data_IF_938243502978
#
_entry.id   IF_938243502978
#
_cell.length_a   1.000
_cell.length_b   1.000
_cell.length_c   1.000
_cell.angle_alpha   90.00
_cell.angle_beta   90.00
_cell.angle_gamma   90.00
#
_symmetry.space_group_name_H-M   'P 1'
#
loop_
_entity.id
_entity.type
_entity.pdbx_description
1 polymer ?
#
# COMPACT_ATOMS: atom_id res chain seq x y z
N UNK A 1 -19.55 -2.08 -2.74
CA UNK A 1 -20.90 -2.25 -3.77
C UNK A 1 -20.38 -1.79 -4.83
N UNK A 2 -21.75 -2.16 -5.88
CA UNK A 2 -21.51 -1.17 -6.97
C UNK A 2 -23.24 -0.75 -6.90
N UNK A 3 -22.95 0.78 -6.76
CA UNK A 3 -23.74 1.78 -7.07
C UNK A 3 -24.40 2.13 -7.99
N UNK A 4 -25.79 2.08 -9.01
CA UNK A 4 -26.45 2.56 -9.76
C UNK A 4 -27.71 3.45 -9.55
N UNK A 5 -27.71 4.59 -9.56
CA UNK A 5 -28.51 5.59 -8.88
C UNK A 5 -28.97 5.08 -7.45
N UNK A 6 -30.53 4.85 -7.33
CA UNK A 6 -30.98 3.66 -5.83
C UNK A 6 -30.49 2.16 -6.14
N UNK A 7 -29.53 1.74 -6.53
CA UNK A 7 -29.78 0.32 -6.36
C UNK A 7 -28.32 0.28 -5.87
N UNK A 8 -28.34 -1.00 -5.41
CA UNK A 8 -26.65 -1.67 -4.38
C UNK A 8 -26.76 -2.50 -4.86
N UNK A 9 -25.60 -3.43 -5.28
CA UNK A 9 -25.19 -4.57 -5.52
C UNK A 9 -23.95 -4.89 -5.40
N UNK A 10 -23.96 -6.35 -4.99
CA UNK A 10 -22.43 -6.94 -4.43
C UNK A 10 -21.88 -7.22 -5.64
N UNK A 11 -20.58 -6.63 -5.61
CA UNK A 11 -19.55 -6.94 -6.69
C UNK A 11 -18.31 -7.28 -6.43
N UNK A 12 -17.22 -7.81 -6.97
CA UNK A 12 -16.06 -8.62 -6.94
C UNK A 12 -15.51 -7.88 -8.09
N UNK A 13 -14.01 -7.54 -7.41
CA UNK A 13 -12.92 -6.98 -8.09
C UNK A 13 -12.13 -7.86 -8.53
N UNK A 14 -11.86 -8.22 -9.76
CA UNK A 14 -10.57 -9.36 -9.77
C UNK A 14 -9.58 -8.70 -11.19
N UNK A 15 -8.50 -8.55 -10.98
CA UNK A 15 -7.53 -8.38 -11.85
C UNK A 15 -7.66 -9.26 -13.12
N UNK A 16 -8.08 -8.54 -14.09
CA UNK A 16 -7.80 -8.59 -15.81
C UNK A 16 -6.64 -10.03 -16.26
N UNK A 17 -5.78 -9.33 -15.85
CA UNK A 17 -3.81 -9.75 -15.91
C UNK A 17 -3.38 -9.99 -14.24
N UNK A 18 -3.11 -11.61 -14.44
CA UNK A 18 -2.20 -12.43 -13.21
C UNK A 18 -1.01 -11.51 -13.49
N UNK A 19 -0.40 -10.71 -12.76
CA UNK A 19 1.26 -10.81 -12.64
C UNK A 19 1.42 -12.44 -12.23
N UNK A 20 1.35 -13.20 -13.53
CA UNK A 20 2.10 -14.20 -13.32
C UNK A 20 3.72 -14.36 -12.35
N UNK A 21 3.09 -14.97 -11.05
CA UNK A 21 4.78 -15.18 -10.81
C UNK A 21 5.57 -14.56 -10.17
N UNK A 22 5.30 -13.27 -9.58
CA UNK A 22 7.00 -12.74 -9.34
C UNK A 22 7.38 -13.56 -7.86
N UNK A 23 8.88 -14.04 -8.84
CA UNK A 23 9.59 -14.77 -8.25
C UNK A 23 10.47 -14.16 -7.47
N UNK A 24 9.99 -14.66 -6.10
CA UNK A 24 10.56 -13.76 -4.97
C UNK A 24 11.96 -14.61 -4.39
N UNK A 25 13.19 -13.58 -4.53
CA UNK A 25 14.42 -14.19 -3.49
C UNK A 25 14.59 -13.58 -2.46
N UNK A 26 14.82 -14.54 -1.50
CA UNK A 26 15.12 -15.26 -0.36
C UNK A 26 16.82 -13.93 -0.21
N UNK A 27 17.09 -13.17 0.76
CA UNK A 27 18.67 -13.28 1.08
C UNK A 27 19.21 -14.19 1.64
N UNK A 28 20.49 -14.44 0.96
CA UNK A 28 21.32 -15.44 1.63
C UNK A 28 22.92 -15.43 2.59
N UNK A 29 23.09 -15.54 3.13
CA UNK A 29 24.24 -15.36 3.62
C UNK A 29 25.11 -16.31 2.51
N UNK A 30 26.24 -15.29 1.77
CA UNK A 30 27.15 -15.67 0.61
C UNK A 30 28.08 -16.77 0.89
N UNK A 31 28.63 -16.72 2.52
CA UNK A 31 29.20 -17.78 2.89
C UNK A 31 28.51 -19.50 3.43
N UNK A 32 27.89 -19.23 3.79
CA UNK A 32 26.80 -20.40 4.02
C UNK A 32 25.55 -20.71 3.24
N UNK A 33 24.92 -20.06 2.50
CA UNK A 33 23.87 -20.28 1.87
C UNK A 33 22.61 -20.05 2.35
N UNK A 34 22.36 -19.66 4.14
CA UNK A 34 21.26 -19.58 5.30
C UNK A 34 20.84 -18.42 4.88
N UNK A 35 19.35 -18.37 4.62
CA UNK A 35 18.57 -17.56 4.84
C UNK A 35 19.06 -15.91 5.76
N UNK A 36 19.24 -14.41 5.41
CA UNK A 36 19.02 -14.04 6.56
C UNK A 36 18.17 -13.29 6.86
N UNK A 37 17.79 -12.57 8.25
CA UNK A 37 17.12 -12.21 8.79
C UNK A 37 17.37 -10.39 9.07
N UNK A 38 16.91 -9.44 8.82
CA UNK A 38 16.54 -8.48 8.95
C UNK A 38 16.22 -7.84 10.26
N UNK A 39 17.41 -6.83 10.95
CA UNK A 39 17.09 -6.40 12.69
C UNK A 39 17.10 -4.89 12.26
N UNK A 40 16.18 -3.95 13.03
CA UNK A 40 16.78 -2.93 13.03
C UNK A 40 17.03 -2.92 14.20
N UNK A 41 18.34 -1.38 14.15
CA UNK A 41 18.80 -1.22 14.78
C UNK A 41 18.93 0.21 15.57
N UNK A 42 19.26 0.41 17.00
CA UNK A 42 19.22 1.91 17.08
C UNK A 42 20.42 2.75 16.94
N UNK A 43 20.66 3.84 16.59
CA UNK A 43 21.94 4.33 15.55
C UNK A 43 22.51 5.08 17.08
N UNK A 44 22.07 5.28 17.90
CA UNK A 44 22.92 5.53 19.28
C UNK A 44 23.67 4.78 19.74
N UNK A 45 22.67 3.63 19.85
CA UNK A 45 23.03 2.04 21.21
C UNK A 45 23.36 1.23 20.61
N UNK A 46 23.17 1.31 19.45
CA UNK A 46 23.59 -0.27 18.14
C UNK A 46 22.93 -1.38 18.61
N UNK A 47 21.71 -1.13 19.41
CA UNK A 47 20.72 -2.48 20.57
C UNK A 47 19.49 -2.84 19.22
N UNK A 48 19.05 -3.72 19.03
CA UNK A 48 18.30 -4.01 18.18
C UNK A 48 17.08 -3.56 18.94
N UNK A 49 16.10 -2.67 18.17
CA UNK A 49 14.54 -2.15 18.02
C UNK A 49 13.49 -2.99 18.03
N UNK A 50 12.79 -3.68 19.01
CA UNK A 50 11.45 -4.51 19.06
C UNK A 50 10.67 -3.63 18.09
N UNK A 51 9.69 -4.49 17.42
CA UNK A 51 8.77 -3.60 16.21
C UNK A 51 8.04 -3.04 16.78
N UNK A 52 7.70 -3.66 18.28
CA UNK A 52 6.50 -2.68 19.16
C UNK A 52 6.62 -1.34 19.48
N UNK A 53 8.27 -1.09 19.35
CA UNK A 53 8.86 0.32 19.54
C UNK A 53 9.17 1.09 18.55
N UNK A 54 9.04 0.24 17.45
CA UNK A 54 9.35 0.87 15.96
C UNK A 54 8.05 2.06 15.56
N UNK A 55 8.52 3.08 15.54
CA UNK A 55 7.29 4.24 14.97
C UNK A 55 8.21 4.83 13.72
N UNK A 56 6.85 5.11 12.26
CA UNK A 56 7.77 6.17 11.57
C UNK A 56 7.74 7.27 11.77
N UNK A 57 8.21 8.30 11.17
CA UNK A 57 9.02 9.47 11.53
C UNK A 57 9.19 10.23 10.14
N UNK A 58 8.31 11.52 9.79
CA UNK A 58 8.02 12.68 8.86
C UNK A 58 9.63 13.66 9.30
N UNK A 59 10.34 14.03 8.37
CA UNK A 59 11.67 14.50 8.59
C UNK A 59 10.63 16.01 7.78
N UNK A 60 10.53 17.33 8.75
CA UNK A 60 10.29 18.63 8.57
C UNK A 60 11.25 19.64 8.11
N UNK A 61 12.68 19.69 8.78
CA UNK A 61 13.93 19.63 9.07
C UNK A 61 14.78 19.04 9.13
N UNK A 62 16.20 19.33 8.49
CA UNK A 62 17.23 18.54 8.46
C UNK A 62 17.27 18.43 10.15
N UNK A 63 17.83 16.90 10.50
CA UNK A 63 17.51 16.56 12.19
C UNK A 63 16.55 16.33 12.46
N UNK A 64 15.45 16.76 12.03
CA UNK A 64 13.55 17.30 12.64
C UNK A 64 12.53 16.24 12.21
N UNK A 65 12.38 14.89 13.26
CA UNK A 65 11.25 13.85 12.74
C UNK A 65 10.43 14.48 13.35
N UNK A 66 8.95 14.37 12.97
CA UNK A 66 7.90 14.16 13.39
C UNK A 66 7.25 12.85 13.49
N UNK A 67 7.26 12.07 14.78
CA UNK A 67 6.30 10.56 14.92
C UNK A 67 4.89 10.82 14.12
N UNK A 68 4.85 9.76 13.49
CA UNK A 68 3.82 9.78 12.75
C UNK A 68 3.10 7.91 13.30
N UNK A 69 1.89 8.24 14.37
CA UNK A 69 1.35 6.95 14.92
C UNK A 69 0.38 6.12 13.64
N UNK A 70 0.39 5.25 13.38
CA UNK A 70 -0.20 4.04 13.01
C UNK A 70 -2.06 4.76 12.86
N UNK A 71 -1.91 5.37 13.96
CA UNK A 71 -3.88 5.70 14.12
C UNK A 71 -3.59 6.96 13.33
N UNK A 72 -3.07 7.99 13.52
CA UNK A 72 -2.83 9.65 12.82
C UNK A 72 -3.10 8.64 10.89
N UNK A 73 -2.59 7.81 10.32
CA UNK A 73 -2.69 7.51 9.37
C UNK A 73 -3.43 6.97 9.05
N UNK A 74 -4.69 6.57 9.63
CA UNK A 74 -5.73 5.73 9.96
C UNK A 74 -6.85 7.11 9.82
N UNK A 75 -6.71 7.82 11.07
CA UNK A 75 -7.75 9.09 11.17
C UNK A 75 -8.02 10.26 9.41
N UNK A 76 -6.15 9.71 8.67
CA UNK A 76 -6.00 11.05 7.99
C UNK A 76 -6.46 9.86 6.34
N UNK A 77 -7.19 8.64 6.37
CA UNK A 77 -7.91 7.89 5.15
C UNK A 77 -9.09 8.05 5.25
N UNK A 78 -9.23 9.86 4.23
CA UNK A 78 -10.68 9.49 3.81
C UNK A 78 -11.40 8.71 3.99
N UNK A 79 -12.15 8.22 4.38
CA UNK A 79 -13.25 7.34 4.52
C UNK A 79 -13.38 6.19 2.95
N UNK A 80 -12.36 5.22 2.64
CA UNK A 80 -12.37 5.08 1.51
C UNK A 80 -13.76 3.75 1.43
N UNK A 81 -15.00 4.66 0.46
CA UNK A 81 -16.24 3.82 0.95
C UNK A 81 -15.85 3.10 -0.30
N UNK A 82 -15.82 1.77 -0.35
CA UNK A 82 -15.47 0.97 -1.21
C UNK A 82 -16.61 0.67 -2.02
N UNK A 83 -17.51 1.12 -2.30
CA UNK A 83 -18.32 1.67 -3.33
C UNK A 83 -18.03 2.44 -4.54
N UNK A 84 -18.26 1.67 -5.48
CA UNK A 84 -18.15 2.23 -6.96
C UNK A 84 -19.80 2.46 -7.09
N UNK A 85 -19.34 3.95 -7.52
CA UNK A 85 -20.47 4.72 -8.33
C UNK A 85 -20.80 4.69 -9.72
N UNK A 86 -21.71 4.24 -10.36
CA UNK A 86 -21.41 4.42 -11.71
C UNK A 86 -22.32 6.18 -11.74
N UNK A 87 -21.42 6.95 -12.33
CA UNK A 87 -21.79 8.34 -12.80
C UNK A 87 -22.24 8.97 -14.06
N UNK A 88 -21.74 8.10 -14.71
CA UNK A 88 -23.06 7.60 -16.37
C UNK A 88 -22.66 6.95 -17.48
N UNK A 89 -23.82 6.80 -18.37
CA UNK A 89 -23.24 5.63 -19.33
C UNK A 89 -22.74 6.84 -20.82
N UNK A 90 -21.84 6.34 -20.98
CA UNK A 90 -21.52 7.07 -22.26
C UNK A 90 -21.15 6.42 -23.56
N UNK A 91 -21.32 6.28 -24.95
CA UNK A 91 -21.28 5.80 -26.01
C UNK A 91 -19.80 5.74 -26.58
N UNK A 92 -19.32 3.93 -26.68
CA UNK A 92 -18.22 4.04 -27.18
C UNK A 92 -17.24 5.11 -27.70
N UNK A 93 -17.66 5.16 -28.63
CA UNK A 93 -17.29 6.21 -29.46
C UNK A 93 -16.95 7.66 -29.12
N UNK A 94 -17.69 8.12 -27.50
CA UNK A 94 -16.82 9.21 -26.68
C UNK A 94 -16.19 8.85 -25.43
N UNK A 95 -15.05 7.86 -25.70
CA UNK A 95 -13.82 7.06 -24.67
C UNK A 95 -12.54 7.62 -25.57
N UNK A 96 -12.05 8.63 -24.86
CA UNK A 96 -10.69 8.67 -25.72
C UNK A 96 -10.01 7.44 -25.31
N UNK A 97 -9.38 6.79 -26.58
CA UNK A 97 -8.31 5.37 -26.63
C UNK A 97 -7.04 5.99 -25.65
N UNK A 98 -6.39 7.01 -26.12
CA UNK A 98 -5.02 7.28 -25.46
C UNK A 98 -4.54 7.56 -24.51
N UNK A 99 -5.60 6.68 -23.20
CA UNK A 99 -5.19 6.22 -21.84
C UNK A 99 -5.23 4.83 -21.84
N UNK A 100 -5.67 4.13 -22.51
CA UNK A 100 -6.20 2.63 -22.83
C UNK A 100 -5.10 1.40 -22.79
N UNK A 101 -3.95 2.14 -22.73
CA UNK A 101 -2.68 1.45 -22.94
C UNK A 101 -1.71 1.28 -21.46
#
# INVERSE_FOLDING_TARGET
FLKVGSVTCGVKIVGATSESSKIHFKILNRKDGLPVKTVYVDEQTGEPVDPADQVKGFEISKDEYVMVEPDDIKALKLTTDHTLEVGEFVSLDQIDTRYLE
#
